data_IF_165275621814
#
_entry.id   IF_165275621814
#
_cell.length_a   1.000
_cell.length_b   1.000
_cell.length_c   1.000
_cell.angle_alpha   90.00
_cell.angle_beta   90.00
_cell.angle_gamma   90.00
#
_symmetry.space_group_name_H-M   'P 1'
#
loop_
_entity.id
_entity.type
_entity.pdbx_description
1 polymer ?
#
# COMPACT_ATOMS: atom_id res chain seq x y z
N UNK A 1 31.90 -1.04 -9.35
CA UNK A 1 30.57 -2.04 -9.64
C UNK A 1 29.43 -1.85 -8.37
N UNK A 2 28.12 -0.93 -8.80
CA UNK A 2 27.75 -0.50 -7.73
C UNK A 2 26.40 -2.62 -7.54
N UNK A 3 26.30 -2.86 -6.56
CA UNK A 3 25.74 -4.43 -6.33
C UNK A 3 24.43 -3.83 -6.64
N UNK A 4 24.13 -4.91 -7.27
CA UNK A 4 22.31 -5.40 -8.08
C UNK A 4 21.44 -4.95 -6.93
N UNK A 5 20.61 -4.03 -7.23
CA UNK A 5 19.49 -3.36 -6.43
C UNK A 5 18.34 -4.58 -6.47
N UNK A 6 18.50 -4.02 -4.78
CA UNK A 6 17.21 -5.54 -3.85
C UNK A 6 16.29 -5.02 -4.04
N UNK A 7 16.12 -5.64 -5.23
CA UNK A 7 14.40 -5.26 -5.77
C UNK A 7 13.52 -5.88 -4.96
N UNK A 8 12.56 -4.86 -4.37
CA UNK A 8 11.80 -5.45 -3.35
C UNK A 8 10.86 -6.23 -3.36
N UNK A 9 11.88 -7.34 -3.21
CA UNK A 9 10.23 -8.72 -2.79
C UNK A 9 9.63 -8.57 -1.97
N UNK A 10 9.16 -7.28 -1.03
CA UNK A 10 8.70 -6.82 -0.26
C UNK A 10 7.05 -6.86 -0.06
N UNK A 11 6.21 -7.99 -0.08
CA UNK A 11 4.98 -7.89 0.24
C UNK A 11 4.28 -6.73 0.70
N UNK A 12 4.87 -5.87 1.43
CA UNK A 12 4.95 -4.46 2.19
C UNK A 12 4.69 -3.27 1.14
N UNK A 13 5.88 -3.36 0.64
CA UNK A 13 5.90 -1.99 -0.78
C UNK A 13 4.64 -2.32 -1.22
N UNK A 14 4.01 -3.45 -1.99
CA UNK A 14 2.97 -3.49 -2.92
C UNK A 14 1.63 -2.79 -1.81
N UNK A 15 1.24 -3.45 -0.98
CA UNK A 15 0.31 -2.98 -0.27
C UNK A 15 0.37 -1.70 0.21
N UNK A 16 1.84 -1.05 0.68
CA UNK A 16 2.01 0.52 0.55
C UNK A 16 1.67 0.99 -0.50
N UNK A 17 1.90 0.65 -1.86
CA UNK A 17 1.52 1.18 -3.31
C UNK A 17 0.27 1.78 -2.93
N UNK A 18 -0.41 0.63 -2.88
CA UNK A 18 -1.78 0.53 -3.05
C UNK A 18 -2.39 1.24 -2.31
N UNK A 19 -2.10 1.15 -0.80
CA UNK A 19 -2.83 2.38 0.31
C UNK A 19 -2.43 3.69 -0.25
N UNK A 20 -1.23 4.28 -0.63
CA UNK A 20 -0.73 5.52 -1.06
C UNK A 20 -2.02 6.03 -2.41
N UNK A 21 -2.19 4.89 -3.38
CA UNK A 21 -2.60 5.04 -4.39
C UNK A 21 -4.08 5.22 -4.03
N UNK A 22 -5.19 4.37 -3.14
CA UNK A 22 -5.97 4.37 -2.88
C UNK A 22 -6.05 5.85 -2.21
N UNK A 23 -5.73 6.33 -1.73
CA UNK A 23 -5.79 7.66 -0.87
C UNK A 23 -4.98 9.06 -1.63
N UNK A 24 -4.62 8.88 -3.09
CA UNK A 24 -3.74 9.97 -3.83
C UNK A 24 -4.65 11.11 -4.03
N UNK A 25 -6.04 10.70 -4.30
CA UNK A 25 -7.32 11.96 -4.34
C UNK A 25 -7.99 11.97 -3.05
N UNK A 26 -7.27 11.68 -1.44
CA UNK A 26 -8.40 11.86 -0.63
C UNK A 26 -7.86 12.92 -0.09
N UNK A 27 -8.70 13.85 0.23
CA UNK A 27 -8.97 15.22 1.12
C UNK A 27 -8.60 15.02 2.25
N UNK A 28 -8.65 13.99 2.69
CA UNK A 28 -8.56 13.69 4.72
C UNK A 28 -9.95 13.28 4.64
N UNK A 29 -9.79 12.93 6.25
CA UNK A 29 -11.11 12.55 6.82
C UNK A 29 -10.39 11.52 7.96
N UNK A 30 -11.63 10.83 8.70
CA UNK A 30 -11.13 9.81 9.66
C UNK A 30 -10.25 8.98 9.43
N UNK A 31 -9.85 7.78 10.42
CA UNK A 31 -9.00 6.29 9.77
C UNK A 31 -9.81 5.50 9.30
N UNK A 32 -11.09 5.46 9.81
CA UNK A 32 -13.02 4.59 9.12
C UNK A 32 -12.60 4.99 7.41
N UNK A 33 -12.78 6.14 6.89
CA UNK A 33 -13.15 6.72 5.73
C UNK A 33 -11.81 6.17 4.80
N UNK A 34 -10.25 6.32 5.08
CA UNK A 34 -9.31 6.46 4.59
C UNK A 34 -8.98 4.74 4.68
N UNK A 35 -9.50 3.71 5.84
CA UNK A 35 -9.79 2.26 5.63
C UNK A 35 -10.34 1.73 4.63
N UNK A 36 -11.36 2.38 4.55
CA UNK A 36 -12.41 1.40 3.83
C UNK A 36 -11.93 2.03 2.00
N UNK A 37 -11.62 3.27 2.05
CA UNK A 37 -10.81 3.48 0.47
C UNK A 37 -9.72 2.35 0.08
N UNK A 38 -8.77 2.21 1.23
CA UNK A 38 -7.55 1.36 0.78
C UNK A 38 -8.14 -0.08 0.63
N UNK A 39 -9.42 -0.66 1.88
CA UNK A 39 -9.82 -1.87 1.69
C UNK A 39 -10.90 -2.33 0.32
N UNK A 40 -11.69 -1.20 -0.69
CA UNK A 40 -11.73 -1.47 -1.47
C UNK A 40 -10.87 -1.25 -3.03
N UNK A 41 -9.76 -0.73 -3.18
CA UNK A 41 -8.69 -0.55 -3.95
C UNK A 41 -8.13 -2.35 -3.62
N UNK A 42 -7.96 -2.07 -2.05
CA UNK A 42 -7.30 -4.10 -2.18
C UNK A 42 -8.06 -4.81 -2.64
N UNK A 43 -9.20 -4.89 -2.60
CA UNK A 43 -10.37 -5.75 -3.10
C UNK A 43 -10.42 -5.81 -4.50
N UNK A 44 -10.52 -4.41 -5.28
CA UNK A 44 -9.90 -4.54 -6.88
C UNK A 44 -8.75 -5.25 -7.30
N UNK A 45 -7.82 -4.92 -6.65
CA UNK A 45 -6.38 -5.44 -7.23
C UNK A 45 -5.92 -7.25 -6.44
N UNK A 46 -7.00 -7.31 -6.22
CA UNK A 46 -7.15 -8.99 -5.32
C UNK A 46 -6.50 -9.26 -4.11
N UNK A 47 -5.79 -8.01 -3.46
CA UNK A 47 -5.38 -8.23 -2.24
C UNK A 47 -6.12 -8.21 -0.92
N UNK A 48 -5.90 -9.50 -0.45
CA UNK A 48 -6.53 -9.86 0.92
C UNK A 48 -5.72 -9.25 1.72
N UNK A 49 -6.60 -8.63 2.92
CA UNK A 49 -6.04 -8.32 4.39
C UNK A 49 -7.17 -7.80 5.33
N UNK A 50 -7.16 -8.55 6.17
CA UNK A 50 -8.35 -7.83 7.48
C UNK A 50 -8.12 -6.42 8.00
N UNK A 51 -9.52 -6.00 8.60
CA UNK A 51 -9.37 -4.39 8.78
C UNK A 51 -8.27 -4.03 10.01
N UNK A 52 -7.40 -4.90 10.80
CA UNK A 52 -6.62 -4.67 11.84
C UNK A 52 -5.17 -4.62 10.99
N UNK A 53 -5.18 -5.07 10.17
CA UNK A 53 -3.69 -5.02 9.21
C UNK A 53 -3.79 -4.00 8.75
N UNK A 54 -4.88 -3.23 7.79
CA UNK A 54 -5.10 -1.88 7.08
C UNK A 54 -4.98 -1.06 7.81
N UNK A 55 -5.84 -1.37 9.50
CA UNK A 55 -5.75 -0.18 10.42
C UNK A 55 -3.53 -0.02 10.82
N UNK A 56 -3.07 -1.31 10.98
CA UNK A 56 -1.72 -0.91 11.39
C UNK A 56 -0.93 -0.67 9.89
N UNK A 57 -0.86 -0.47 9.10
CA UNK A 57 -0.60 -0.07 8.11
C UNK A 57 -0.92 1.41 7.74
N UNK A 58 -2.09 2.17 7.90
CA UNK A 58 -2.50 3.49 8.00
C UNK A 58 -1.41 4.19 9.27
N UNK A 59 -1.36 3.60 10.84
CA UNK A 59 -0.68 3.80 11.70
C UNK A 59 1.21 4.08 11.34
N UNK A 60 1.60 3.17 10.45
CA UNK A 60 2.92 2.89 10.08
C UNK A 60 3.24 4.28 9.11
N UNK A 61 2.06 4.19 8.07
CA UNK A 61 1.91 5.34 6.74
C UNK A 61 2.39 7.06 7.77
N UNK A 62 1.29 7.03 8.54
CA UNK A 62 1.80 8.33 9.26
C UNK A 62 2.74 8.22 10.03
N UNK A 63 2.83 7.50 11.08
CA UNK A 63 4.25 7.60 11.64
C UNK A 63 5.37 7.97 10.66
N UNK A 64 5.60 7.41 9.68
CA UNK A 64 6.74 7.44 8.31
C UNK A 64 6.57 9.01 7.97
N UNK A 65 5.37 9.56 8.16
CA UNK A 65 5.28 11.12 7.58
C UNK A 65 4.66 11.06 6.12
N UNK A 66 3.70 9.58 5.84
CA UNK A 66 3.26 9.96 4.88
C UNK A 66 1.97 10.12 4.22
N UNK A 67 1.42 10.16 5.96
CA UNK A 67 -0.10 10.88 5.92
C UNK A 67 -0.03 12.09 6.96
N UNK A 68 -1.10 12.76 6.85
CA UNK A 68 -0.91 14.09 7.77
C UNK A 68 -2.10 13.66 8.96
N UNK A 69 -2.55 14.25 9.61
CA UNK A 69 -3.47 13.59 10.75
C UNK A 69 -4.94 13.51 10.55
N UNK A 70 -5.62 14.01 9.41
CA UNK A 70 -6.15 13.54 8.51
C UNK A 70 -6.24 12.59 7.91
N UNK A 71 -5.37 12.23 7.77
CA UNK A 71 -5.30 10.53 6.57
C UNK A 71 -4.82 10.82 5.41
N UNK A 72 -4.86 12.24 4.63
CA UNK A 72 -4.66 12.61 3.65
C UNK A 72 -3.31 12.52 3.47
N UNK A 73 -2.38 12.05 2.09
CA UNK A 73 -0.95 12.21 1.74
C UNK A 73 -0.43 13.30 1.74
N UNK A 74 0.65 13.84 2.34
CA UNK A 74 1.54 14.40 2.78
C UNK A 74 2.58 14.57 1.35
N UNK A 75 3.45 15.89 0.81
CA UNK A 75 4.44 16.21 -0.01
C UNK A 75 5.13 14.41 -0.04
N UNK A 76 5.63 13.94 1.15
CA UNK A 76 6.44 13.04 1.23
C UNK A 76 5.78 11.71 0.91
N UNK A 77 4.51 11.43 1.29
CA UNK A 77 3.63 10.25 0.59
C UNK A 77 3.08 10.49 -0.86
N UNK A 78 3.34 11.86 -1.41
CA UNK A 78 2.93 12.35 -3.61
C UNK A 78 4.23 11.42 -3.65
N UNK A 79 5.49 11.93 -3.36
CA UNK A 79 6.03 11.62 -3.66
C UNK A 79 7.01 10.17 -3.72
N UNK A 80 6.78 9.55 -2.41
CA UNK A 80 6.89 8.22 -1.98
C UNK A 80 6.08 6.98 -3.47
N UNK A 81 4.40 7.76 -4.00
CA UNK A 81 3.63 7.32 -4.67
C UNK A 81 4.58 7.30 -6.36
N UNK A 82 4.77 8.39 -6.79
CA UNK A 82 5.52 8.88 -8.29
C UNK A 82 6.80 7.42 -7.99
N UNK A 83 7.87 7.18 -7.07
CA UNK A 83 8.62 6.59 -7.47
C UNK A 83 8.31 4.93 -7.31
N UNK A 84 7.34 4.81 -6.61
CA UNK A 84 7.24 3.50 -6.52
C UNK A 84 6.98 2.27 -7.28
N UNK A 85 6.43 2.89 -8.39
CA UNK A 85 6.20 2.35 -10.03
C UNK A 85 7.66 2.03 -10.34
N UNK A 86 8.78 2.62 -10.31
CA UNK A 86 9.97 2.17 -10.26
C UNK A 86 10.81 0.94 -9.28
N UNK A 87 10.12 1.12 -8.29
CA UNK A 87 10.48 0.25 -7.07
C UNK A 87 9.81 -0.93 -6.63
N UNK A 88 8.74 -1.16 -7.72
CA UNK A 88 8.48 -2.34 -7.27
C UNK A 88 7.36 -2.94 -8.49
N UNK A 89 8.34 -4.22 -8.03
CA UNK A 89 8.03 -4.90 -9.99
C UNK A 89 6.67 -4.88 -10.51
N UNK A 90 7.31 -4.66 -11.68
CA UNK A 90 5.98 -4.17 -12.51
C UNK A 90 4.85 -5.32 -12.73
N UNK A 91 5.83 -6.82 -12.47
CA UNK A 91 4.97 -8.00 -12.75
C UNK A 91 4.49 -8.30 -11.46
N UNK A 92 4.53 -7.76 -10.71
CA UNK A 92 4.04 -7.94 -8.94
C UNK A 92 2.58 -7.02 -9.28
N UNK A 93 2.53 -5.98 -9.32
CA UNK A 93 1.56 -5.14 -9.98
C UNK A 93 0.67 -5.61 -11.22
N UNK A 94 1.23 -6.25 -12.08
CA UNK A 94 0.07 -6.92 -12.90
C UNK A 94 -0.44 -8.09 -12.70
N UNK A 95 0.67 -9.27 -11.45
CA UNK A 95 -0.26 -10.56 -11.30
C UNK A 95 -1.09 -10.06 -10.10
N UNK A 96 -1.02 -8.59 -9.32
CA UNK A 96 -2.02 -8.64 -8.70
C UNK A 96 -3.44 -7.90 -9.03
N UNK A 97 -3.18 -6.83 -10.24
CA UNK A 97 -4.45 -6.68 -11.23
C UNK A 97 -4.55 -7.72 -12.11
N UNK A 98 -3.87 -8.67 -12.44
CA UNK A 98 -4.79 -9.86 -13.61
C UNK A 98 -5.02 -10.97 -12.53
N UNK A 99 -4.67 -11.15 -11.30
CA UNK A 99 -5.51 -12.23 -10.34
C UNK A 99 -6.50 -11.80 -9.23
N UNK A 100 -7.70 -11.60 -10.35
CA UNK A 100 -9.46 -10.86 -9.99
C UNK A 100 -9.59 -11.74 -8.58
N UNK A 101 -8.66 -13.19 -8.75
CA UNK A 101 -9.10 -14.23 -8.67
C UNK A 101 -7.94 -15.48 -7.64
N UNK A 102 -7.37 -15.06 -7.19
CA UNK A 102 -5.62 -16.38 -6.88
C UNK A 102 -5.54 -15.32 -5.58
N UNK A 103 -6.17 -16.32 -4.59
CA UNK A 103 -6.00 -15.91 -3.01
C UNK A 103 -4.55 -15.92 -2.31
N UNK A 104 -4.14 -15.26 -2.19
CA UNK A 104 -2.77 -15.30 -1.27
C UNK A 104 -3.58 -14.83 0.13
N UNK A 105 -3.87 -16.07 0.93
CA UNK A 105 -4.27 -15.86 2.52
C UNK A 105 -2.33 -15.62 2.88
N UNK A 106 -1.90 -14.23 3.32
CA UNK A 106 -1.05 -13.88 3.80
C UNK A 106 -1.29 -13.39 5.73
N UNK A 107 -0.78 -14.73 6.25
CA UNK A 107 -0.41 -14.86 6.90
C UNK A 107 0.31 -13.88 7.75
N UNK A 108 -0.35 -13.36 8.81
CA UNK A 108 1.10 -12.46 9.89
C UNK A 108 2.17 -13.23 9.98
N UNK A 109 3.26 -12.78 9.56
CA UNK A 109 4.80 -13.10 10.04
C UNK A 109 5.31 -12.68 10.59
N UNK A 110 4.71 -12.18 12.02
CA UNK A 110 5.77 -12.23 13.60
C UNK A 110 6.71 -13.20 13.48
N UNK A 111 8.22 -12.56 13.25
CA UNK A 111 8.98 -13.42 13.47
C UNK A 111 10.20 -12.57 14.16
#
# INVERSE_FOLDING_TARGET
MISTNKRLSNRYAISTYFALKALADFEGGTKEDARERIMKVFRDAGIIRNKDAVNRLLDKMRYRGLLDPIFRLTERGRKVLSLMPNEVDPDLIYLANINKGVFIEVGDVDA
#
